data_IF_620054654862
#
_entry.id   IF_620054654862
#
_cell.length_a   1.000
_cell.length_b   1.000
_cell.length_c   1.000
_cell.angle_alpha   90.00
_cell.angle_beta   90.00
_cell.angle_gamma   90.00
#
_symmetry.space_group_name_H-M   'P 1'
#
loop_
_entity.id
_entity.type
_entity.pdbx_description
1 polymer ?
#
# COMPACT_ATOMS: atom_id res chain seq x y z
N UNK A 1 -14.96 9.59 -0.03
CA UNK A 1 -13.79 8.75 -0.76
C UNK A 1 -12.96 9.23 0.21
N UNK A 2 -12.53 10.20 1.10
CA UNK A 2 -11.93 10.93 1.78
C UNK A 2 -11.30 10.41 2.66
N UNK A 3 -11.77 9.77 3.59
CA UNK A 3 -11.77 8.26 4.58
C UNK A 3 -10.73 7.27 4.21
N UNK A 4 -11.34 6.54 3.22
CA UNK A 4 -10.70 5.24 2.24
C UNK A 4 -9.26 5.80 2.09
N UNK A 5 -9.29 7.01 1.51
CA UNK A 5 -7.54 7.35 1.25
C UNK A 5 -6.62 7.59 2.45
N UNK A 6 -7.27 7.77 3.57
CA UNK A 6 -6.66 8.39 4.89
C UNK A 6 -6.63 6.73 5.53
N UNK A 7 -7.58 5.75 5.11
CA UNK A 7 -7.42 4.32 5.70
C UNK A 7 -5.91 3.43 5.06
N UNK A 8 -6.05 3.77 3.81
CA UNK A 8 -5.51 3.40 2.69
C UNK A 8 -3.93 3.52 3.06
N UNK A 9 -3.18 5.38 3.17
CA UNK A 9 -2.13 5.64 3.49
C UNK A 9 -1.76 4.77 5.12
N UNK A 10 -2.66 4.82 6.03
CA UNK A 10 -2.33 4.33 7.44
C UNK A 10 -2.00 3.10 7.16
N UNK A 11 -2.68 2.19 6.48
CA UNK A 11 -2.46 0.71 6.20
C UNK A 11 -1.16 0.47 5.40
N UNK A 12 -0.59 1.53 4.28
CA UNK A 12 0.34 1.23 3.97
C UNK A 12 1.69 1.37 4.82
N UNK A 13 1.60 2.40 5.95
CA UNK A 13 2.68 2.76 6.46
C UNK A 13 2.76 1.59 7.70
N UNK A 14 1.74 0.98 8.05
CA UNK A 14 1.63 0.13 9.10
C UNK A 14 2.59 -1.12 8.47
N UNK A 15 2.08 -1.54 7.06
CA UNK A 15 2.47 -2.63 6.23
C UNK A 15 4.09 -2.36 6.31
N UNK A 16 4.54 -0.97 5.93
CA UNK A 16 6.41 -0.69 6.19
C UNK A 16 7.04 -0.84 7.41
N UNK A 17 6.79 -0.85 8.42
CA UNK A 17 6.66 -0.42 9.54
C UNK A 17 7.32 -2.27 9.93
N UNK A 18 6.17 -3.08 9.78
CA UNK A 18 6.37 -4.32 10.51
C UNK A 18 7.36 -4.89 8.86
N UNK A 19 7.63 -4.32 7.75
CA UNK A 19 8.44 -4.85 6.94
C UNK A 19 10.14 -4.41 7.68
N UNK A 20 10.32 -3.41 8.35
CA UNK A 20 11.22 -3.49 9.23
C UNK A 20 11.57 -4.54 9.89
N UNK A 21 10.86 -4.45 11.01
CA UNK A 21 10.74 -5.66 12.16
C UNK A 21 10.83 -6.90 11.35
N UNK A 22 10.37 -7.47 10.79
CA UNK A 22 10.37 -8.66 9.53
C UNK A 22 12.17 -8.79 9.19
N UNK A 23 12.48 -7.49 8.83
CA UNK A 23 14.15 -7.52 8.24
C UNK A 23 14.68 -7.71 9.24
N UNK A 24 14.55 -6.88 10.48
CA UNK A 24 15.33 -6.75 11.28
C UNK A 24 15.19 -8.43 12.24
N UNK A 25 14.09 -9.14 12.42
CA UNK A 25 14.01 -10.06 12.63
C UNK A 25 14.88 -11.40 11.79
N UNK A 26 14.87 -11.03 10.69
CA UNK A 26 15.67 -12.05 9.64
C UNK A 26 17.18 -11.70 9.48
N UNK A 27 17.70 -10.46 10.39
CA UNK A 27 19.06 -10.52 10.48
C UNK A 27 19.64 -11.05 11.77
N UNK A 28 18.35 -11.60 13.01
CA UNK A 28 18.27 -12.28 13.95
C UNK A 28 18.04 -13.38 14.15
N UNK A 29 17.74 -14.02 13.05
CA UNK A 29 17.44 -15.65 12.67
C UNK A 29 18.42 -16.59 13.13
N UNK A 30 17.94 -17.72 13.44
CA UNK A 30 18.86 -18.55 14.41
C UNK A 30 19.34 -19.39 12.84
N UNK A 31 18.39 -19.70 11.95
CA UNK A 31 18.68 -20.42 10.74
C UNK A 31 18.46 -19.59 9.88
N UNK A 32 18.36 -19.81 8.65
CA UNK A 32 18.87 -19.70 7.37
C UNK A 32 17.18 -19.80 6.39
N UNK A 33 16.59 -20.64 6.93
CA UNK A 33 15.39 -21.18 6.49
C UNK A 33 14.60 -20.03 6.94
N UNK A 34 14.32 -20.20 8.29
CA UNK A 34 13.75 -19.09 9.29
C UNK A 34 13.94 -17.38 8.84
N UNK A 35 15.24 -17.06 8.09
CA UNK A 35 15.40 -15.76 7.59
C UNK A 35 15.33 -15.18 6.53
N UNK A 36 15.05 -16.60 5.74
CA UNK A 36 14.29 -16.88 4.33
C UNK A 36 13.12 -16.19 4.23
N UNK A 37 12.75 -17.30 4.86
CA UNK A 37 11.03 -17.00 4.93
C UNK A 37 10.47 -15.64 5.52
N UNK A 38 11.44 -15.01 6.51
CA UNK A 38 10.73 -13.61 7.42
C UNK A 38 11.37 -12.45 6.03
N UNK A 39 12.37 -12.82 5.05
CA UNK A 39 12.68 -11.67 3.86
C UNK A 39 11.41 -12.19 2.69
N UNK A 40 11.18 -12.86 2.88
CA UNK A 40 9.90 -13.46 2.06
C UNK A 40 8.64 -12.55 2.22
N UNK A 41 8.30 -13.11 3.36
CA UNK A 41 7.10 -12.17 3.71
C UNK A 41 7.37 -10.74 3.70
N UNK A 42 8.48 -9.77 4.66
CA UNK A 42 8.86 -8.79 3.80
C UNK A 42 8.44 -8.05 2.62
N UNK A 43 9.32 -8.96 1.91
CA UNK A 43 8.65 -8.56 0.13
C UNK A 43 7.39 -8.81 0.06
N UNK A 44 6.45 -9.43 0.28
CA UNK A 44 5.11 -9.63 0.14
C UNK A 44 4.38 -8.45 0.40
N UNK A 45 4.92 -8.06 1.86
CA UNK A 45 4.33 -6.83 2.18
C UNK A 45 4.30 -5.64 1.86
N UNK A 46 6.21 -5.61 1.42
CA UNK A 46 6.24 -4.25 0.65
C UNK A 46 5.45 -3.99 -0.65
N UNK A 47 5.21 -5.42 -1.11
CA UNK A 47 4.21 -5.26 -2.47
C UNK A 47 3.02 -4.68 -1.93
N UNK A 48 2.30 -4.78 -0.79
CA UNK A 48 0.57 -4.25 -0.37
C UNK A 48 1.13 -3.22 0.17
N UNK A 49 1.84 -2.83 0.57
CA UNK A 49 1.89 -1.34 0.93
C UNK A 49 2.03 -0.41 -0.19
N UNK A 50 2.86 -0.85 -1.31
CA UNK A 50 3.12 0.14 -2.34
C UNK A 50 1.21 -0.02 -3.10
N UNK A 51 0.74 -1.41 -3.15
CA UNK A 51 -0.27 -1.02 -3.97
C UNK A 51 -1.80 -0.14 -3.07
N UNK A 52 -1.53 -0.61 -1.59
CA UNK A 52 -2.09 0.63 -1.03
C UNK A 52 -2.00 2.15 -0.98
N UNK A 53 -0.83 2.41 -1.29
CA UNK A 53 -0.27 3.96 -1.46
C UNK A 53 -0.68 4.23 -3.13
N UNK A 54 -0.78 3.01 -4.12
CA UNK A 54 -1.03 3.33 -5.50
C UNK A 54 -2.58 3.54 -5.39
N UNK A 55 -3.64 2.91 -4.65
CA UNK A 55 -4.75 2.81 -4.80
C UNK A 55 -5.26 4.43 -4.05
N UNK A 56 -4.38 4.64 -2.76
CA UNK A 56 -4.89 6.19 -2.01
C UNK A 56 -4.68 6.82 -2.69
N UNK A 57 -3.18 7.30 -4.13
CA UNK A 57 -3.22 8.10 -4.61
C UNK A 57 -4.09 8.50 -5.75
N UNK A 58 -4.96 7.48 -6.36
CA UNK A 58 -5.57 7.53 -7.32
C UNK A 58 -6.78 7.60 -7.08
N UNK A 59 -7.16 7.60 -6.03
CA UNK A 59 -8.46 8.04 -4.97
C UNK A 59 -8.11 9.63 -4.83
N UNK A 60 -6.96 10.24 -4.30
CA UNK A 60 -6.39 11.63 -4.62
C UNK A 60 -6.47 12.57 -5.48
N UNK A 61 -6.06 11.80 -6.46
CA UNK A 61 -6.37 12.14 -7.94
C UNK A 61 -7.98 12.59 -8.52
N UNK A 62 -8.47 11.22 -7.91
CA UNK A 62 -10.36 11.41 -8.21
C UNK A 62 -11.27 12.85 -7.53
N UNK A 63 -10.75 12.34 -6.49
CA UNK A 63 -10.72 13.98 -4.85
C UNK A 63 -10.50 15.13 -5.76
N UNK A 64 -9.69 15.10 -5.69
CA UNK A 64 -8.82 16.70 -6.10
C UNK A 64 -9.39 17.01 -7.98
N UNK A 65 -9.65 15.91 -8.89
CA UNK A 65 -10.14 16.55 -10.33
C UNK A 65 -11.98 16.71 -10.36
N UNK A 66 -12.00 15.91 -9.40
CA UNK A 66 -13.76 16.37 -9.42
C UNK A 66 -14.21 17.27 -8.89
N UNK A 67 -13.50 18.27 -7.68
CA UNK A 67 -13.37 19.30 -7.05
C UNK A 67 -12.50 20.79 -8.51
N UNK A 68 -12.66 20.28 -9.28
CA UNK A 68 -11.84 20.86 -10.26
C UNK A 68 -13.08 21.53 -11.52
N UNK A 69 -13.86 20.34 -11.51
CA UNK A 69 -15.12 20.46 -12.95
C UNK A 69 -16.11 20.44 -12.65
N UNK A 70 -17.31 21.10 -12.60
CA UNK A 70 -18.66 21.08 -12.68
C UNK A 70 -18.66 20.17 -14.64
N UNK A 71 -19.33 19.35 -14.66
CA UNK A 71 -18.97 18.61 -15.27
C UNK A 71 -18.81 16.91 -15.62
N UNK A 72 -19.75 16.19 -15.71
CA UNK A 72 -19.89 15.24 -16.13
C UNK A 72 -18.87 13.84 -15.98
N UNK A 73 -19.36 13.02 -14.52
CA UNK A 73 -18.93 11.64 -14.86
C UNK A 73 -18.71 10.73 -15.89
N UNK A 74 -18.69 11.17 -16.94
CA UNK A 74 -18.16 9.72 -18.14
C UNK A 74 -17.71 8.61 -17.29
N UNK A 75 -17.88 7.42 -16.62
CA UNK A 75 -17.73 6.10 -16.74
C UNK A 75 -17.04 5.23 -18.15
N UNK A 76 -16.13 5.49 -17.86
CA UNK A 76 -15.38 4.60 -19.30
C UNK A 76 -15.40 2.95 -18.93
N UNK A 77 -16.39 2.52 -19.17
CA UNK A 77 -16.26 0.88 -19.09
C UNK A 77 -15.62 0.86 -20.43
N UNK A 78 -14.22 0.10 -19.75
CA UNK A 78 -13.55 -0.47 -21.12
C UNK A 78 -13.92 -1.58 -21.59
N UNK A 79 -15.00 -2.39 -22.33
CA UNK A 79 -14.97 -3.71 -23.03
C UNK A 79 -13.43 -4.82 -23.34
#
# INVERSE_FOLDING_TARGET
>A
MERLRKVLMVSAFNDTCVVQVLREAALKACTPDTATALMAAAQLLEHDAETLLHAAHRIDVVLHHASAGGGTLSLVVMD
#
